data_IF_148757776812
#
_entry.id   IF_148757776812
#
_cell.length_a   1.000
_cell.length_b   1.000
_cell.length_c   1.000
_cell.angle_alpha   90.00
_cell.angle_beta   90.00
_cell.angle_gamma   90.00
#
_symmetry.space_group_name_H-M   'P 1'
#
loop_
_entity.id
_entity.type
_entity.pdbx_description
1 polymer ?
2 non-polymer ?
3 water ?
#
# COMPACT_ATOMS: atom_id res chain seq x y z
N UNK A 11 11.97 20.82 34.37
CA UNK A 11 11.92 20.40 32.90
C UNK A 11 12.96 21.17 32.07
N UNK A 12 13.56 20.49 31.08
CA UNK A 12 14.27 21.09 29.97
C UNK A 12 13.30 21.13 28.78
N UNK A 13 13.75 21.71 27.66
CA UNK A 13 12.94 21.81 26.46
C UNK A 13 12.79 20.45 25.78
N UNK A 14 11.54 20.11 25.41
CA UNK A 14 11.28 18.88 24.66
C UNK A 14 11.60 19.03 23.19
N UNK A 15 11.93 17.91 22.55
CA UNK A 15 12.18 17.90 21.11
C UNK A 15 10.91 18.24 20.32
N UNK A 16 11.07 18.78 19.09
CA UNK A 16 9.95 18.92 18.14
C UNK A 16 9.08 17.65 18.00
N UNK A 17 9.76 16.50 17.96
CA UNK A 17 9.12 15.18 17.83
C UNK A 17 8.28 14.80 19.04
N UNK A 18 8.76 15.08 20.26
CA UNK A 18 7.98 14.83 21.47
C UNK A 18 6.79 15.79 21.58
N UNK A 19 7.01 17.04 21.18
CA UNK A 19 5.96 18.02 21.14
C UNK A 19 4.88 17.59 20.15
N UNK A 20 5.31 17.14 18.97
CA UNK A 20 4.37 16.72 17.93
C UNK A 20 3.52 15.49 18.30
N UNK A 21 4.17 14.49 18.90
CA UNK A 21 3.51 13.25 19.30
C UNK A 21 2.56 13.47 20.45
N UNK A 22 2.86 14.46 21.30
CA UNK A 22 1.93 14.88 22.36
C UNK A 22 0.69 15.58 21.81
N UNK A 23 0.85 16.39 20.75
CA UNK A 23 -0.29 17.08 20.13
C UNK A 23 -1.21 16.11 19.39
N UNK A 24 -0.60 15.10 18.75
CA UNK A 24 -1.37 14.01 18.13
C UNK A 24 -2.22 13.28 19.17
N UNK A 25 -1.60 12.86 20.26
CA UNK A 25 -2.27 12.10 21.32
C UNK A 25 -3.50 12.80 21.88
N UNK A 26 -3.45 14.13 21.93
CA UNK A 26 -4.60 14.94 22.37
C UNK A 26 -5.65 15.08 21.26
N UNK A 27 -5.20 15.24 20.01
CA UNK A 27 -6.10 15.47 18.88
C UNK A 27 -6.79 14.24 18.31
N UNK A 28 -6.15 13.09 18.35
CA UNK A 28 -6.67 11.84 17.79
C UNK A 28 -7.79 11.22 18.67
N UNK A 29 -8.94 11.01 18.04
CA UNK A 29 -10.05 10.26 18.64
C UNK A 29 -10.94 9.68 17.53
N UNK A 30 -11.53 8.50 17.79
CA UNK A 30 -12.42 7.82 16.84
C UNK A 30 -13.60 8.72 16.45
N UNK A 31 -14.16 8.51 15.25
CA UNK A 31 -15.32 9.32 14.87
C UNK A 31 -16.58 8.98 15.67
N UNK A 32 -17.56 9.86 15.57
CA UNK A 32 -18.83 9.81 16.31
C UNK A 32 -19.66 8.58 15.95
N UNK A 33 -19.73 8.33 14.65
CA UNK A 33 -20.36 7.14 14.09
C UNK A 33 -19.24 6.24 13.55
N UNK A 34 -19.18 5.00 14.03
CA UNK A 34 -18.12 4.02 13.66
C UNK A 34 -18.60 2.91 12.74
N UNK A 35 -17.73 2.48 11.84
CA UNK A 35 -17.94 1.28 11.03
C UNK A 35 -18.15 0.08 11.96
N UNK A 36 -19.02 -0.83 11.56
CA UNK A 36 -19.15 -2.14 12.22
C UNK A 36 -18.45 -3.25 11.45
N UNK A 37 -18.51 -3.17 10.12
CA UNK A 37 -18.09 -4.27 9.25
C UNK A 37 -17.40 -3.69 8.00
N UNK A 38 -16.20 -4.17 7.72
CA UNK A 38 -15.44 -3.76 6.55
C UNK A 38 -15.09 -5.02 5.74
N UNK A 39 -15.29 -4.97 4.43
CA UNK A 39 -14.84 -6.04 3.52
C UNK A 39 -13.67 -5.58 2.67
N UNK A 40 -12.67 -6.45 2.56
CA UNK A 40 -11.37 -6.12 1.92
C UNK A 40 -10.97 -7.24 0.96
N UNK A 41 -10.52 -6.85 -0.22
CA UNK A 41 -9.94 -7.81 -1.18
C UNK A 41 -9.18 -7.05 -2.26
N UNK A 42 -8.43 -7.74 -3.12
CA UNK A 42 -8.33 -9.21 -3.18
C UNK A 42 -6.91 -9.78 -3.22
N UNK A 43 -5.87 -8.95 -3.11
CA UNK A 43 -4.52 -9.50 -3.19
C UNK A 43 -3.96 -9.87 -1.81
N UNK A 44 -3.31 -11.03 -1.78
CA UNK A 44 -2.84 -11.61 -0.52
C UNK A 44 -1.82 -12.72 -0.81
N UNK A 45 -0.81 -12.80 0.03
CA UNK A 45 0.25 -13.79 -0.15
C UNK A 45 1.03 -13.92 1.14
N UNK A 46 2.02 -14.81 1.15
CA UNK A 46 2.97 -14.91 2.26
C UNK A 46 4.36 -14.54 1.73
N UNK A 47 4.95 -13.51 2.33
CA UNK A 47 6.31 -13.12 2.06
C UNK A 47 7.21 -13.92 2.99
N UNK A 48 8.20 -14.57 2.40
CA UNK A 48 9.20 -15.32 3.11
C UNK A 48 10.52 -14.59 2.86
N UNK A 49 11.10 -14.04 3.92
CA UNK A 49 12.34 -13.25 3.82
C UNK A 49 13.45 -14.14 4.35
N UNK A 50 14.48 -14.33 3.52
CA UNK A 50 15.52 -15.33 3.76
C UNK A 50 16.81 -14.85 3.12
N UNK A 51 17.94 -15.20 3.73
CA UNK A 51 19.25 -14.98 3.08
C UNK A 51 19.32 -15.81 1.82
N UNK A 52 19.54 -15.13 0.70
CA UNK A 52 19.60 -15.81 -0.58
C UNK A 52 20.74 -16.82 -0.67
N UNK A 53 21.93 -16.44 -0.22
CA UNK A 53 23.08 -17.34 -0.22
C UNK A 53 22.74 -18.61 0.60
N UNK A 54 22.20 -18.42 1.80
CA UNK A 54 21.83 -19.54 2.64
C UNK A 54 20.82 -20.48 1.97
N UNK A 55 19.82 -19.91 1.28
CA UNK A 55 18.80 -20.73 0.64
C UNK A 55 19.39 -21.56 -0.46
N UNK A 56 20.15 -20.92 -1.32
CA UNK A 56 20.74 -21.62 -2.43
C UNK A 56 21.69 -22.71 -1.93
N UNK A 57 22.47 -22.39 -0.91
CA UNK A 57 23.31 -23.41 -0.29
C UNK A 57 22.43 -24.54 0.23
N UNK A 58 21.32 -24.19 0.86
CA UNK A 58 20.40 -25.18 1.43
C UNK A 58 19.73 -26.06 0.39
N UNK A 59 19.63 -25.59 -0.86
CA UNK A 59 19.16 -26.40 -1.99
C UNK A 59 20.22 -27.32 -2.53
N UNK A 60 21.41 -27.27 -1.99
CA UNK A 60 22.51 -28.13 -2.41
C UNK A 60 23.26 -27.58 -3.61
N UNK A 61 23.27 -26.26 -3.78
CA UNK A 61 23.88 -25.65 -4.96
C UNK A 61 25.28 -25.14 -4.64
N UNK A 62 26.25 -25.43 -5.49
CA UNK A 62 27.58 -24.82 -5.42
C UNK A 62 27.53 -23.52 -6.20
N UNK A 63 28.44 -22.58 -5.90
CA UNK A 63 28.37 -21.30 -6.64
C UNK A 63 28.74 -21.46 -8.09
N UNK A 64 27.86 -21.01 -8.99
CA UNK A 64 28.08 -21.09 -10.43
C UNK A 64 28.56 -19.74 -10.95
N UNK A 65 27.89 -19.23 -11.98
CA UNK A 65 28.18 -17.95 -12.60
C UNK A 65 26.99 -17.05 -12.41
N UNK A 66 27.28 -15.75 -12.36
CA UNK A 66 26.22 -14.75 -12.38
C UNK A 66 25.79 -14.64 -13.83
N UNK A 67 24.48 -14.73 -14.07
CA UNK A 67 23.94 -14.61 -15.40
C UNK A 67 22.45 -14.32 -15.33
N UNK A 68 22.03 -13.25 -16.00
CA UNK A 68 20.62 -12.85 -15.96
C UNK A 68 19.78 -13.82 -16.75
N UNK A 69 18.54 -14.02 -16.28
CA UNK A 69 17.52 -14.78 -16.99
C UNK A 69 16.22 -14.04 -16.84
N UNK A 70 15.57 -13.73 -17.97
CA UNK A 70 14.26 -13.05 -17.97
C UNK A 70 13.14 -13.79 -17.21
N UNK A 71 13.06 -15.11 -17.40
CA UNK A 71 12.19 -15.98 -16.66
C UNK A 71 13.07 -17.07 -16.01
N UNK A 72 12.74 -17.46 -14.77
CA UNK A 72 13.45 -18.56 -14.10
C UNK A 72 12.68 -19.85 -14.35
N UNK A 73 13.26 -20.77 -15.09
CA UNK A 73 12.64 -22.06 -15.33
C UNK A 73 13.10 -23.16 -14.38
N UNK A 74 14.15 -22.90 -13.61
CA UNK A 74 14.89 -23.94 -12.93
C UNK A 74 15.70 -23.39 -11.76
N UNK A 75 16.13 -24.31 -10.88
CA UNK A 75 17.10 -23.97 -9.83
C UNK A 75 18.38 -23.27 -10.37
N UNK A 76 18.85 -23.76 -11.52
CA UNK A 76 20.01 -23.17 -12.22
C UNK A 76 19.74 -21.71 -12.54
N UNK A 77 18.61 -21.46 -13.22
CA UNK A 77 18.24 -20.10 -13.60
C UNK A 77 18.17 -19.22 -12.38
N UNK A 78 17.55 -19.72 -11.31
CA UNK A 78 17.43 -18.96 -10.05
C UNK A 78 18.80 -18.62 -9.52
N UNK A 79 19.65 -19.62 -9.37
CA UNK A 79 21.01 -19.36 -8.88
C UNK A 79 21.72 -18.32 -9.73
N UNK A 80 21.69 -18.55 -11.04
CA UNK A 80 22.41 -17.67 -11.98
C UNK A 80 21.91 -16.21 -11.98
N UNK A 81 20.60 -15.97 -11.99
CA UNK A 81 20.08 -14.61 -11.89
C UNK A 81 20.32 -14.00 -10.52
N UNK A 82 20.15 -14.77 -9.46
CA UNK A 82 20.43 -14.26 -8.10
C UNK A 82 21.89 -13.79 -8.01
N UNK A 83 22.81 -14.63 -8.43
CA UNK A 83 24.23 -14.26 -8.39
C UNK A 83 24.51 -13.00 -9.20
N UNK A 84 23.84 -12.87 -10.36
CA UNK A 84 23.96 -11.69 -11.22
C UNK A 84 23.60 -10.40 -10.47
N UNK A 85 22.43 -10.39 -9.82
CA UNK A 85 21.99 -9.22 -9.08
C UNK A 85 22.73 -9.01 -7.77
N UNK A 86 23.08 -10.10 -7.09
CA UNK A 86 23.89 -10.01 -5.85
C UNK A 86 25.25 -9.34 -6.18
N UNK A 87 25.82 -9.66 -7.35
CA UNK A 87 27.06 -9.02 -7.79
C UNK A 87 26.93 -7.54 -8.04
N UNK A 88 25.76 -7.11 -8.50
CA UNK A 88 25.48 -5.69 -8.71
C UNK A 88 25.01 -4.97 -7.45
N UNK A 89 24.59 -5.72 -6.42
CA UNK A 89 23.95 -5.13 -5.24
C UNK A 89 22.61 -4.53 -5.61
N UNK A 90 21.94 -5.09 -6.63
CA UNK A 90 20.74 -4.49 -7.23
C UNK A 90 19.47 -5.31 -6.98
N UNK A 91 18.34 -4.62 -7.02
CA UNK A 91 17.05 -5.22 -6.83
C UNK A 91 16.62 -5.86 -8.11
N UNK A 92 15.91 -6.98 -8.02
CA UNK A 92 15.15 -7.51 -9.14
C UNK A 92 14.01 -8.36 -8.65
N UNK A 93 13.13 -8.63 -9.61
CA UNK A 93 11.99 -9.49 -9.38
C UNK A 93 11.82 -10.40 -10.61
N UNK A 94 11.49 -11.65 -10.35
CA UNK A 94 11.28 -12.62 -11.42
C UNK A 94 10.06 -13.51 -11.17
N UNK A 95 9.55 -14.06 -12.25
CA UNK A 95 8.59 -15.14 -12.26
C UNK A 95 9.37 -16.45 -12.41
N UNK A 96 8.98 -17.46 -11.63
CA UNK A 96 9.53 -18.79 -11.70
C UNK A 96 8.48 -19.68 -12.31
N UNK A 97 8.82 -20.35 -13.42
CA UNK A 97 7.82 -20.92 -14.33
C UNK A 97 7.39 -22.33 -14.00
N UNK A 98 8.29 -23.12 -13.41
CA UNK A 98 7.99 -24.49 -13.08
C UNK A 98 7.20 -24.56 -11.75
N UNK A 99 5.93 -24.88 -11.85
CA UNK A 99 5.05 -24.85 -10.68
C UNK A 99 5.51 -25.78 -9.57
N UNK A 100 5.81 -27.06 -9.92
CA UNK A 100 6.16 -28.03 -8.90
C UNK A 100 7.49 -27.74 -8.30
N UNK A 101 8.47 -27.38 -9.11
CA UNK A 101 9.80 -27.01 -8.60
C UNK A 101 9.70 -25.81 -7.68
N UNK A 102 8.91 -24.81 -8.07
CA UNK A 102 8.66 -23.68 -7.18
C UNK A 102 8.04 -24.08 -5.83
N UNK A 103 7.08 -25.00 -5.85
CA UNK A 103 6.46 -25.47 -4.60
C UNK A 103 7.55 -26.04 -3.65
N UNK A 104 8.47 -26.85 -4.18
CA UNK A 104 9.57 -27.41 -3.40
C UNK A 104 10.58 -26.38 -2.88
N UNK A 105 10.87 -25.35 -3.68
CA UNK A 105 11.77 -24.27 -3.24
C UNK A 105 11.14 -23.39 -2.18
N UNK A 106 9.88 -22.99 -2.39
CA UNK A 106 9.17 -22.18 -1.42
C UNK A 106 9.00 -22.93 -0.12
N UNK A 107 8.73 -24.25 -0.23
CA UNK A 107 8.64 -25.06 0.98
C UNK A 107 9.96 -25.09 1.72
N UNK A 108 11.05 -25.26 0.97
CA UNK A 108 12.40 -25.25 1.57
C UNK A 108 12.71 -23.91 2.21
N UNK A 109 12.30 -22.81 1.59
CA UNK A 109 12.59 -21.47 2.16
C UNK A 109 11.74 -21.20 3.38
N UNK A 110 10.45 -21.48 3.28
CA UNK A 110 9.55 -21.32 4.39
C UNK A 110 9.92 -22.21 5.60
N UNK A 111 10.43 -23.41 5.37
CA UNK A 111 10.81 -24.30 6.48
C UNK A 111 12.23 -24.06 7.01
N UNK A 112 13.01 -23.22 6.33
CA UNK A 112 14.40 -22.98 6.68
C UNK A 112 14.43 -22.25 8.00
N UNK A 113 15.19 -22.81 9.00
CA UNK A 113 15.22 -22.14 10.32
C UNK A 113 15.68 -20.69 10.24
N UNK A 114 14.98 -19.78 10.89
CA UNK A 114 15.33 -18.37 10.87
C UNK A 114 14.74 -17.53 9.74
N UNK A 115 14.24 -18.14 8.68
CA UNK A 115 13.39 -17.45 7.70
C UNK A 115 12.23 -16.76 8.39
N UNK A 116 11.93 -15.53 7.96
CA UNK A 116 10.82 -14.75 8.47
C UNK A 116 9.64 -14.85 7.52
N UNK A 117 8.45 -14.93 8.08
CA UNK A 117 7.18 -15.05 7.33
C UNK A 117 6.34 -13.83 7.66
N UNK A 118 5.73 -13.24 6.64
CA UNK A 118 4.94 -12.03 6.78
C UNK A 118 3.71 -12.13 5.93
N UNK A 119 2.62 -11.60 6.47
CA UNK A 119 1.42 -11.31 5.68
C UNK A 119 1.81 -10.36 4.54
N UNK A 120 1.43 -10.72 3.32
CA UNK A 120 1.70 -9.89 2.15
C UNK A 120 0.40 -9.61 1.39
N UNK A 121 0.51 -8.66 0.46
CA UNK A 121 -0.62 -8.26 -0.37
C UNK A 121 -1.37 -7.10 0.23
N UNK A 122 -1.58 -6.04 -0.56
CA UNK A 122 -2.22 -4.80 -0.11
C UNK A 122 -3.53 -5.04 0.66
N UNK A 123 -4.39 -5.87 0.10
CA UNK A 123 -5.69 -6.16 0.70
C UNK A 123 -5.56 -6.90 2.03
N UNK A 124 -4.69 -7.91 2.09
CA UNK A 124 -4.47 -8.67 3.33
C UNK A 124 -3.85 -7.81 4.41
N UNK A 125 -2.90 -6.97 4.00
CA UNK A 125 -2.27 -6.02 4.93
C UNK A 125 -3.30 -5.01 5.46
N UNK A 126 -4.16 -4.48 4.59
CA UNK A 126 -5.25 -3.60 5.03
C UNK A 126 -6.17 -4.30 6.02
N UNK A 127 -6.64 -5.49 5.66
CA UNK A 127 -7.48 -6.32 6.53
C UNK A 127 -6.91 -6.56 7.90
N UNK A 128 -5.62 -6.83 7.92
CA UNK A 128 -4.86 -7.08 9.14
C UNK A 128 -4.84 -5.85 10.04
N UNK A 129 -4.59 -4.67 9.46
CA UNK A 129 -4.59 -3.42 10.24
C UNK A 129 -5.96 -3.14 10.84
N UNK A 130 -7.01 -3.20 10.02
CA UNK A 130 -8.42 -3.04 10.52
C UNK A 130 -8.74 -4.02 11.63
N UNK A 131 -8.28 -5.26 11.48
CA UNK A 131 -8.59 -6.32 12.43
C UNK A 131 -7.97 -6.14 13.83
N UNK A 132 -6.95 -5.28 13.95
CA UNK A 132 -6.41 -4.91 15.28
C UNK A 132 -7.46 -4.34 16.26
N UNK A 133 -8.53 -3.72 15.74
CA UNK A 133 -9.63 -3.20 16.57
C UNK A 133 -10.70 -4.27 16.70
N UNK A 134 -11.01 -4.64 17.94
CA UNK A 134 -12.01 -5.70 18.20
C UNK A 134 -13.48 -5.35 17.91
N UNK A 135 -13.80 -4.03 17.94
CA UNK A 135 -15.17 -3.61 17.63
C UNK A 135 -15.45 -3.42 16.14
N UNK A 136 -14.49 -3.79 15.28
CA UNK A 136 -14.68 -3.77 13.84
C UNK A 136 -14.52 -5.17 13.32
N UNK A 137 -15.53 -5.65 12.59
CA UNK A 137 -15.48 -6.99 12.00
C UNK A 137 -14.99 -6.95 10.57
N UNK A 138 -13.93 -7.71 10.29
CA UNK A 138 -13.28 -7.73 9.00
C UNK A 138 -13.55 -9.04 8.25
N UNK A 139 -13.96 -8.91 6.99
CA UNK A 139 -13.98 -9.98 6.00
C UNK A 139 -12.83 -9.74 5.00
N UNK A 140 -12.05 -10.78 4.73
CA UNK A 140 -10.92 -10.72 3.78
C UNK A 140 -11.04 -11.81 2.73
N UNK A 141 -11.04 -11.44 1.45
CA UNK A 141 -10.84 -12.40 0.35
C UNK A 141 -9.53 -12.21 -0.41
N UNK A 142 -9.03 -13.34 -0.91
CA UNK A 142 -7.81 -13.40 -1.68
C UNK A 142 -7.27 -14.82 -1.64
N UNK A 143 -6.08 -15.03 -2.23
CA UNK A 143 -5.57 -16.40 -2.31
C UNK A 143 -4.98 -16.85 -0.99
N UNK A 144 -5.83 -17.33 -0.11
CA UNK A 144 -5.47 -17.59 1.27
C UNK A 144 -5.39 -19.09 1.51
N UNK A 145 -4.16 -19.60 1.59
CA UNK A 145 -3.85 -20.96 1.97
C UNK A 145 -3.64 -21.09 3.48
N UNK A 146 -3.28 -22.30 3.93
CA UNK A 146 -3.18 -22.59 5.38
C UNK A 146 -2.16 -21.76 6.13
N UNK A 147 -1.04 -21.44 5.49
CA UNK A 147 -0.02 -20.61 6.15
C UNK A 147 -0.45 -19.14 6.33
N UNK A 148 -1.00 -18.54 5.29
CA UNK A 148 -1.53 -17.20 5.38
C UNK A 148 -2.69 -17.13 6.37
N UNK A 149 -3.55 -18.15 6.39
CA UNK A 149 -4.68 -18.15 7.32
C UNK A 149 -4.19 -18.17 8.78
N UNK A 150 -3.16 -18.99 9.03
CA UNK A 150 -2.48 -19.06 10.32
C UNK A 150 -1.87 -17.72 10.71
N UNK A 151 -1.18 -17.09 9.75
CA UNK A 151 -0.56 -15.77 9.94
C UNK A 151 -1.55 -14.64 10.20
N UNK A 152 -2.73 -14.72 9.59
CA UNK A 152 -3.72 -13.66 9.75
C UNK A 152 -4.26 -13.62 11.17
N UNK A 153 -4.69 -12.43 11.58
CA UNK A 153 -5.30 -12.20 12.90
C UNK A 153 -6.57 -13.05 12.99
N UNK A 154 -6.81 -13.64 14.16
CA UNK A 154 -7.99 -14.50 14.38
C UNK A 154 -9.32 -13.79 14.14
N UNK A 155 -9.37 -12.48 14.31
CA UNK A 155 -10.58 -11.68 14.13
C UNK A 155 -10.99 -11.52 12.64
N UNK A 156 -10.06 -11.84 11.73
CA UNK A 156 -10.31 -11.75 10.30
C UNK A 156 -11.11 -12.97 9.84
N UNK A 157 -12.26 -12.73 9.23
CA UNK A 157 -13.09 -13.79 8.67
C UNK A 157 -12.77 -13.94 7.18
N UNK A 158 -12.41 -15.16 6.79
CA UNK A 158 -12.17 -15.50 5.40
C UNK A 158 -13.28 -16.47 5.05
N UNK A 159 -14.14 -16.09 4.08
CA UNK A 159 -15.12 -17.03 3.55
C UNK A 159 -14.46 -18.37 3.21
N UNK A 160 -15.10 -19.51 3.55
CA UNK A 160 -14.53 -20.81 3.14
C UNK A 160 -14.26 -20.88 1.63
N UNK A 161 -15.10 -20.20 0.84
CA UNK A 161 -14.88 -20.09 -0.60
C UNK A 161 -13.52 -19.54 -0.98
N UNK A 162 -12.96 -18.67 -0.16
CA UNK A 162 -11.69 -18.02 -0.42
C UNK A 162 -10.48 -18.75 0.16
N UNK A 163 -10.72 -19.90 0.81
CA UNK A 163 -9.65 -20.73 1.35
C UNK A 163 -9.23 -21.78 0.31
N UNK A 164 -7.93 -21.95 0.16
CA UNK A 164 -7.35 -22.89 -0.82
C UNK A 164 -6.25 -23.73 -0.19
N UNK A 165 -5.86 -24.78 -0.92
CA UNK A 165 -4.92 -25.78 -0.40
C UNK A 165 -3.50 -25.23 -0.26
N UNK A 166 -3.06 -24.43 -1.25
CA UNK A 166 -1.66 -23.93 -1.27
C UNK A 166 -1.70 -22.40 -1.06
N UNK A 167 -0.62 -21.86 -0.48
CA UNK A 167 -0.45 -20.42 -0.42
C UNK A 167 0.26 -19.90 -1.68
N UNK A 168 0.21 -18.57 -1.84
CA UNK A 168 1.05 -17.86 -2.79
C UNK A 168 2.23 -17.34 -2.01
N UNK A 169 3.36 -18.02 -2.15
CA UNK A 169 4.57 -17.61 -1.47
C UNK A 169 5.32 -16.67 -2.38
N UNK A 170 5.76 -15.54 -1.81
CA UNK A 170 6.70 -14.68 -2.48
C UNK A 170 8.02 -14.80 -1.74
N UNK A 171 9.05 -15.24 -2.43
CA UNK A 171 10.35 -15.50 -1.78
C UNK A 171 11.26 -14.28 -1.94
N UNK A 172 11.67 -13.71 -0.81
CA UNK A 172 12.45 -12.49 -0.78
C UNK A 172 13.88 -12.85 -0.32
N UNK A 173 14.82 -12.85 -1.29
CA UNK A 173 16.18 -13.37 -1.03
C UNK A 173 17.10 -12.18 -0.84
N UNK A 174 17.47 -11.95 0.42
CA UNK A 174 18.30 -10.79 0.79
C UNK A 174 19.77 -11.11 0.80
N UNK A 175 20.57 -10.08 0.57
CA UNK A 175 22.04 -10.13 0.74
C UNK A 175 22.42 -8.83 1.49
N UNK A 176 23.48 -8.94 2.28
CA UNK A 176 24.04 -7.82 2.99
C UNK A 176 25.18 -7.25 2.21
N UNK A 177 25.47 -5.96 2.41
CA UNK A 177 26.66 -5.34 1.80
C UNK A 177 27.88 -6.07 2.37
N UNK A 178 28.79 -6.44 1.48
CA UNK A 178 29.98 -7.20 1.84
C UNK A 178 29.83 -8.71 1.95
N UNK A 179 28.61 -9.24 1.77
CA UNK A 179 28.38 -10.67 1.85
C UNK A 179 29.06 -11.44 0.72
N UNK A 180 29.53 -12.65 1.00
CA UNK A 180 30.31 -13.42 0.04
C UNK A 180 29.80 -14.82 -0.10
N UNK A 181 29.97 -15.37 -1.28
CA UNK A 181 29.75 -16.78 -1.52
C UNK A 181 30.68 -17.18 -2.65
N UNK A 182 31.73 -17.93 -2.33
CA UNK A 182 32.79 -18.23 -3.26
C UNK A 182 33.35 -16.93 -3.79
N UNK A 183 33.44 -16.79 -5.14
CA UNK A 183 33.97 -15.55 -5.72
C UNK A 183 32.99 -14.39 -5.80
N UNK A 184 31.80 -14.51 -5.21
CA UNK A 184 30.79 -13.46 -5.34
C UNK A 184 30.82 -12.60 -4.10
N UNK A 185 30.63 -11.31 -4.28
CA UNK A 185 30.61 -10.36 -3.16
C UNK A 185 29.66 -9.23 -3.46
N UNK A 186 28.70 -9.01 -2.57
CA UNK A 186 27.69 -7.96 -2.76
C UNK A 186 28.26 -6.58 -2.44
N UNK A 187 28.27 -5.63 -3.39
CA UNK A 187 28.67 -4.25 -3.10
C UNK A 187 27.65 -3.39 -2.34
N UNK A 188 26.38 -3.80 -2.33
CA UNK A 188 25.31 -3.12 -1.60
C UNK A 188 24.33 -4.21 -1.10
N UNK A 189 23.48 -3.85 -0.15
CA UNK A 189 22.53 -4.78 0.41
C UNK A 189 21.31 -4.57 -0.45
N UNK A 190 20.74 -5.71 -0.90
CA UNK A 190 19.51 -5.64 -1.70
C UNK A 190 18.76 -6.94 -1.66
N UNK A 191 17.68 -7.04 -2.42
CA UNK A 191 16.90 -8.29 -2.43
C UNK A 191 16.49 -8.73 -3.85
N UNK A 192 16.47 -10.02 -4.05
CA UNK A 192 16.03 -10.62 -5.26
C UNK A 192 14.76 -11.45 -4.92
N UNK A 193 13.68 -11.15 -5.62
CA UNK A 193 12.40 -11.75 -5.28
C UNK A 193 11.84 -12.52 -6.40
N UNK A 194 11.26 -13.67 -6.10
CA UNK A 194 10.58 -14.47 -7.11
C UNK A 194 9.32 -15.14 -6.56
N UNK A 195 8.43 -15.49 -7.49
CA UNK A 195 7.17 -16.11 -7.19
C UNK A 195 6.65 -16.87 -8.40
N UNK A 196 5.56 -17.59 -8.19
CA UNK A 196 4.80 -18.24 -9.24
C UNK A 196 3.34 -18.00 -8.86
N UNK A 197 2.95 -16.74 -8.97
CA UNK A 197 1.68 -16.23 -8.49
C UNK A 197 0.76 -15.81 -9.61
N UNK A 198 -0.02 -16.77 -10.08
CA UNK A 198 -1.04 -16.51 -11.10
C UNK A 198 -2.32 -15.98 -10.52
N UNK A 199 -2.60 -16.26 -9.23
CA UNK A 199 -3.87 -15.90 -8.58
C UNK A 199 -4.02 -14.40 -8.44
N UNK A 200 -2.99 -13.79 -7.85
CA UNK A 200 -2.97 -12.35 -7.67
C UNK A 200 -2.83 -11.61 -9.03
N UNK A 201 -2.05 -12.16 -9.95
CA UNK A 201 -1.90 -11.62 -11.28
C UNK A 201 -3.20 -11.51 -12.09
N UNK A 202 -4.12 -12.45 -11.87
CA UNK A 202 -5.36 -12.50 -12.63
C UNK A 202 -6.57 -12.01 -11.86
N UNK A 203 -6.37 -11.48 -10.64
CA UNK A 203 -7.47 -11.28 -9.65
C UNK A 203 -8.46 -12.44 -9.66
N UNK A 204 -7.96 -13.65 -9.46
CA UNK A 204 -8.82 -14.81 -9.52
C UNK A 204 -9.85 -14.93 -8.37
N UNK A 205 -9.65 -14.18 -7.30
CA UNK A 205 -10.58 -14.19 -6.20
C UNK A 205 -11.58 -13.02 -6.23
N UNK A 206 -11.61 -12.23 -7.30
CA UNK A 206 -12.55 -11.11 -7.42
C UNK A 206 -14.00 -11.57 -7.36
N UNK A 207 -14.33 -12.64 -8.07
CA UNK A 207 -15.69 -13.20 -8.10
C UNK A 207 -16.15 -13.67 -6.71
N UNK A 208 -15.27 -14.42 -6.04
CA UNK A 208 -15.53 -14.93 -4.68
C UNK A 208 -15.74 -13.76 -3.70
N UNK A 209 -14.91 -12.73 -3.85
CA UNK A 209 -15.04 -11.52 -3.02
C UNK A 209 -16.37 -10.80 -3.23
N UNK A 210 -16.67 -10.50 -4.49
CA UNK A 210 -17.94 -9.86 -4.89
C UNK A 210 -19.09 -10.67 -4.36
N UNK A 211 -19.07 -11.98 -4.60
CA UNK A 211 -20.15 -12.88 -4.15
C UNK A 211 -20.39 -12.87 -2.64
N UNK A 212 -19.36 -12.57 -1.85
CA UNK A 212 -19.49 -12.61 -0.38
C UNK A 212 -20.04 -11.33 0.25
N UNK A 213 -20.15 -10.26 -0.53
CA UNK A 213 -20.47 -8.96 0.05
C UNK A 213 -21.91 -8.86 0.52
N UNK A 214 -22.86 -9.40 -0.26
CA UNK A 214 -24.27 -9.26 0.08
C UNK A 214 -24.60 -9.84 1.46
N UNK A 215 -24.22 -11.08 1.68
CA UNK A 215 -24.36 -11.71 2.98
C UNK A 215 -23.73 -10.87 4.09
N UNK A 216 -22.48 -10.48 3.91
CA UNK A 216 -21.71 -9.78 4.95
C UNK A 216 -22.22 -8.38 5.30
N UNK A 217 -22.84 -7.71 4.33
CA UNK A 217 -23.34 -6.34 4.52
C UNK A 217 -22.24 -5.40 5.05
N UNK A 218 -21.15 -5.26 4.29
CA UNK A 218 -20.15 -4.30 4.75
C UNK A 218 -20.67 -2.87 4.87
N UNK A 219 -20.18 -2.14 5.86
CA UNK A 219 -20.28 -0.68 5.90
C UNK A 219 -19.27 0.01 5.00
N UNK A 220 -18.15 -0.67 4.76
CA UNK A 220 -17.02 -0.14 4.02
C UNK A 220 -16.45 -1.31 3.21
N UNK A 221 -16.18 -1.04 1.94
CA UNK A 221 -15.56 -2.00 1.06
C UNK A 221 -14.23 -1.39 0.66
N UNK A 222 -13.17 -2.19 0.76
CA UNK A 222 -11.82 -1.76 0.33
C UNK A 222 -11.31 -2.72 -0.72
N UNK A 223 -10.86 -2.18 -1.84
CA UNK A 223 -10.38 -2.94 -2.97
C UNK A 223 -8.93 -2.59 -3.29
N UNK A 224 -8.14 -3.62 -3.50
CA UNK A 224 -6.78 -3.46 -3.98
C UNK A 224 -6.41 -4.68 -4.83
N UNK A 225 -5.32 -4.55 -5.58
CA UNK A 225 -4.78 -5.63 -6.38
C UNK A 225 -4.85 -5.44 -7.91
N UNK A 226 -5.45 -4.36 -8.37
CA UNK A 226 -5.59 -4.09 -9.81
C UNK A 226 -4.22 -3.97 -10.47
N UNK A 227 -3.31 -3.24 -9.82
CA UNK A 227 -1.92 -3.15 -10.30
C UNK A 227 -1.23 -4.44 -10.63
N UNK A 228 -1.60 -5.51 -9.92
CA UNK A 228 -1.02 -6.85 -10.16
C UNK A 228 -1.38 -7.47 -11.49
N UNK A 229 -2.38 -6.93 -12.19
CA UNK A 229 -2.73 -7.37 -13.54
C UNK A 229 -1.81 -6.83 -14.61
N UNK A 230 -1.01 -5.83 -14.27
CA UNK A 230 0.11 -5.38 -15.13
C UNK A 230 0.83 -6.60 -15.73
N UNK A 231 0.91 -6.62 -17.04
CA UNK A 231 1.60 -7.69 -17.77
C UNK A 231 0.70 -8.84 -18.23
N UNK A 232 -0.58 -8.82 -17.85
CA UNK A 232 -1.60 -9.73 -18.36
C UNK A 232 -2.27 -9.24 -19.62
N UNK A 233 -2.98 -10.12 -20.33
CA UNK A 233 -3.82 -9.77 -21.48
C UNK A 233 -4.66 -8.53 -21.20
N UNK A 234 -4.66 -7.60 -22.17
CA UNK A 234 -5.49 -6.40 -22.09
C UNK A 234 -6.98 -6.77 -22.00
N UNK A 235 -7.40 -7.79 -22.74
CA UNK A 235 -8.74 -8.31 -22.65
C UNK A 235 -9.12 -8.89 -21.27
N UNK A 236 -8.19 -9.61 -20.65
CA UNK A 236 -8.37 -10.06 -19.27
C UNK A 236 -8.50 -8.87 -18.33
N UNK A 237 -7.64 -7.87 -18.47
CA UNK A 237 -7.76 -6.65 -17.67
C UNK A 237 -9.12 -5.94 -17.84
N UNK A 238 -9.59 -5.86 -19.08
CA UNK A 238 -10.84 -5.20 -19.40
C UNK A 238 -12.03 -5.96 -18.78
N UNK A 239 -12.04 -7.28 -18.89
CA UNK A 239 -13.03 -8.10 -18.19
C UNK A 239 -13.06 -7.86 -16.69
N UNK A 240 -11.90 -7.77 -16.06
CA UNK A 240 -11.82 -7.58 -14.59
C UNK A 240 -12.25 -6.21 -14.12
N UNK A 241 -11.85 -5.17 -14.84
CA UNK A 241 -12.30 -3.80 -14.53
C UNK A 241 -13.81 -3.65 -14.68
N UNK A 242 -14.42 -4.31 -15.66
CA UNK A 242 -15.88 -4.32 -15.81
C UNK A 242 -16.56 -5.08 -14.66
N UNK A 243 -15.97 -6.21 -14.25
CA UNK A 243 -16.40 -6.97 -13.05
C UNK A 243 -16.37 -6.08 -11.82
N UNK A 244 -15.30 -5.32 -11.63
CA UNK A 244 -15.19 -4.36 -10.53
C UNK A 244 -16.34 -3.38 -10.55
N UNK A 245 -16.56 -2.74 -11.68
CA UNK A 245 -17.53 -1.64 -11.79
C UNK A 245 -18.95 -2.18 -11.62
N UNK A 246 -19.23 -3.32 -12.22
CA UNK A 246 -20.53 -4.00 -12.06
C UNK A 246 -20.78 -4.37 -10.61
N UNK A 247 -19.79 -4.99 -9.97
CA UNK A 247 -19.92 -5.38 -8.56
C UNK A 247 -20.25 -4.20 -7.66
N UNK A 248 -19.54 -3.09 -7.85
CA UNK A 248 -19.75 -1.89 -7.05
C UNK A 248 -21.14 -1.29 -7.29
N UNK A 249 -21.64 -1.31 -8.52
CA UNK A 249 -23.00 -0.82 -8.78
C UNK A 249 -24.10 -1.69 -8.10
N UNK A 250 -23.77 -2.93 -7.75
CA UNK A 250 -24.65 -3.81 -6.98
C UNK A 250 -24.56 -3.69 -5.47
N UNK A 251 -23.55 -3.02 -4.95
CA UNK A 251 -23.44 -2.76 -3.51
C UNK A 251 -24.41 -1.64 -3.17
N UNK A 252 -25.12 -1.74 -2.02
CA UNK A 252 -26.14 -0.70 -1.76
C UNK A 252 -25.59 0.72 -1.80
N UNK A 253 -26.41 1.66 -2.26
CA UNK A 253 -25.97 3.07 -2.39
C UNK A 253 -25.54 3.63 -1.01
N UNK A 254 -24.53 4.47 -1.01
CA UNK A 254 -24.02 5.10 0.20
C UNK A 254 -23.00 4.33 1.02
N UNK A 255 -22.67 3.11 0.59
CA UNK A 255 -21.56 2.31 1.17
C UNK A 255 -20.29 2.80 0.49
N UNK A 256 -19.38 3.45 1.23
CA UNK A 256 -18.11 3.82 0.62
C UNK A 256 -17.25 2.64 0.16
N UNK A 257 -16.59 2.83 -0.99
CA UNK A 257 -15.58 1.92 -1.52
C UNK A 257 -14.28 2.68 -1.62
N UNK A 258 -13.22 2.17 -0.98
CA UNK A 258 -11.88 2.72 -1.12
C UNK A 258 -11.03 1.86 -2.08
N UNK A 259 -10.37 2.50 -3.05
CA UNK A 259 -9.39 1.87 -3.92
C UNK A 259 -8.00 2.23 -3.44
N UNK A 260 -7.21 1.21 -3.06
CA UNK A 260 -5.81 1.44 -2.69
C UNK A 260 -4.94 1.13 -3.89
N UNK A 261 -4.41 2.18 -4.48
CA UNK A 261 -3.61 2.12 -5.63
C UNK A 261 -2.16 1.72 -5.33
N UNK A 262 -1.48 1.14 -6.27
CA UNK A 262 -0.08 0.73 -5.92
C UNK A 262 0.74 0.45 -7.10
N UNK A 263 2.06 0.37 -6.91
CA UNK A 263 3.04 -0.14 -7.93
C UNK A 263 2.51 -0.31 -9.38
N UNK A 264 2.32 0.84 -10.05
CA UNK A 264 1.87 0.86 -11.43
C UNK A 264 2.93 1.38 -12.35
N UNK A 265 3.10 0.75 -13.50
CA UNK A 265 4.01 1.23 -14.57
C UNK A 265 3.37 1.28 -15.97
N UNK A 266 2.17 0.71 -16.14
CA UNK A 266 1.51 0.67 -17.44
C UNK A 266 0.50 1.82 -17.55
N UNK A 267 0.65 2.68 -18.57
CA UNK A 267 -0.23 3.84 -18.73
C UNK A 267 -1.60 3.50 -19.33
N UNK A 268 -1.67 2.50 -20.21
CA UNK A 268 -2.97 2.08 -20.72
C UNK A 268 -3.87 1.63 -19.57
N UNK A 269 -3.30 0.84 -18.66
CA UNK A 269 -4.04 0.29 -17.52
C UNK A 269 -4.44 1.38 -16.55
N UNK A 270 -3.48 2.25 -16.21
CA UNK A 270 -3.72 3.41 -15.32
C UNK A 270 -4.81 4.31 -15.82
N UNK A 271 -4.72 4.65 -17.12
CA UNK A 271 -5.76 5.40 -17.82
C UNK A 271 -7.13 4.76 -17.65
N UNK A 272 -7.19 3.45 -17.89
CA UNK A 272 -8.42 2.67 -17.78
C UNK A 272 -8.99 2.65 -16.36
N UNK A 273 -8.11 2.51 -15.37
CA UNK A 273 -8.52 2.55 -13.97
C UNK A 273 -9.10 3.93 -13.62
N UNK A 274 -8.48 4.99 -14.14
CA UNK A 274 -8.95 6.34 -13.91
C UNK A 274 -10.32 6.53 -14.56
N UNK A 275 -10.43 6.17 -15.84
CA UNK A 275 -11.69 6.37 -16.58
C UNK A 275 -12.86 5.56 -16.00
N UNK A 276 -12.61 4.28 -15.66
CA UNK A 276 -13.68 3.34 -15.26
C UNK A 276 -13.91 3.24 -13.77
N UNK A 277 -12.85 3.04 -12.98
CA UNK A 277 -12.97 2.69 -11.56
C UNK A 277 -13.06 3.91 -10.63
N UNK A 278 -12.33 4.97 -10.94
CA UNK A 278 -12.37 6.20 -10.14
C UNK A 278 -13.81 6.72 -9.87
N UNK A 279 -14.67 6.82 -10.90
CA UNK A 279 -16.07 7.25 -10.64
C UNK A 279 -16.89 6.30 -9.76
N UNK A 280 -16.49 5.04 -9.69
CA UNK A 280 -17.18 4.03 -8.89
C UNK A 280 -16.76 3.93 -7.44
N UNK A 281 -15.76 4.68 -7.02
CA UNK A 281 -15.28 4.59 -5.63
C UNK A 281 -15.44 5.92 -4.95
N UNK A 282 -15.65 5.86 -3.63
CA UNK A 282 -15.74 7.04 -2.80
C UNK A 282 -14.35 7.57 -2.46
N UNK A 283 -13.39 6.66 -2.29
CA UNK A 283 -12.09 7.00 -1.72
C UNK A 283 -10.93 6.35 -2.48
N UNK A 284 -9.78 7.03 -2.50
CA UNK A 284 -8.57 6.57 -3.19
C UNK A 284 -7.41 6.75 -2.23
N UNK A 285 -6.46 5.82 -2.28
CA UNK A 285 -5.24 5.90 -1.46
C UNK A 285 -4.01 5.59 -2.31
N UNK A 286 -2.93 6.35 -2.11
CA UNK A 286 -1.75 6.24 -2.99
C UNK A 286 -0.56 7.04 -2.43
N UNK A 287 0.60 6.82 -3.04
CA UNK A 287 1.82 7.52 -2.67
C UNK A 287 2.31 8.44 -3.78
N UNK A 288 3.42 9.12 -3.52
CA UNK A 288 4.06 10.02 -4.47
C UNK A 288 4.30 9.39 -5.85
N UNK A 289 4.68 8.11 -5.89
CA UNK A 289 5.02 7.44 -7.15
C UNK A 289 3.80 7.30 -8.05
N UNK A 290 2.70 6.78 -7.48
CA UNK A 290 1.45 6.64 -8.21
C UNK A 290 0.79 7.98 -8.56
N UNK A 291 0.87 8.95 -7.66
CA UNK A 291 0.35 10.31 -7.89
C UNK A 291 1.01 10.95 -9.10
N UNK A 292 2.34 11.00 -9.11
CA UNK A 292 3.07 11.55 -10.24
C UNK A 292 2.79 10.76 -11.52
N UNK A 293 2.71 9.43 -11.40
CA UNK A 293 2.37 8.59 -12.54
C UNK A 293 0.99 8.93 -13.14
N UNK A 294 0.02 9.19 -12.29
CA UNK A 294 -1.32 9.67 -12.72
C UNK A 294 -1.26 10.99 -13.50
N UNK A 295 -0.57 11.97 -12.94
CA UNK A 295 -0.36 13.26 -13.61
C UNK A 295 0.37 13.10 -14.97
N UNK A 296 1.31 12.15 -15.06
CA UNK A 296 2.05 11.92 -16.30
C UNK A 296 1.20 11.30 -17.39
N UNK A 297 0.34 10.35 -17.01
CA UNK A 297 -0.61 9.76 -17.98
C UNK A 297 -1.59 10.79 -18.59
N UNK A 298 -2.46 11.34 -17.76
CA UNK A 298 -3.66 12.07 -18.23
C UNK A 298 -3.36 13.52 -18.66
N UNK A 299 -3.40 14.45 -17.70
CA UNK A 299 -3.30 15.91 -18.02
C UNK A 299 -2.13 16.52 -17.18
N UNK A 300 -2.22 16.31 -15.88
CA UNK A 300 -1.14 16.58 -14.94
C UNK A 300 -0.81 18.04 -14.75
N UNK A 301 -1.13 18.55 -13.56
CA UNK A 301 -0.54 19.85 -13.08
C UNK A 301 0.97 19.89 -13.11
N UNK A 302 1.68 18.74 -12.94
CA UNK A 302 3.15 18.72 -13.08
C UNK A 302 3.64 17.42 -13.78
N UNK A 303 2.85 16.98 -14.75
CA UNK A 303 3.18 15.81 -15.57
C UNK A 303 4.59 15.92 -16.17
N UNK A 304 4.91 17.15 -16.60
CA UNK A 304 6.21 17.45 -17.20
C UNK A 304 7.40 16.89 -16.41
N UNK A 305 7.35 17.02 -15.09
CA UNK A 305 8.43 16.51 -14.24
C UNK A 305 8.52 14.99 -14.31
N UNK A 306 9.66 14.47 -14.67
CA UNK A 306 9.94 13.05 -14.80
C UNK A 306 9.80 12.35 -13.42
N UNK A 307 10.35 12.96 -12.39
CA UNK A 307 10.46 12.37 -11.07
C UNK A 307 10.53 13.47 -9.98
N UNK A 308 10.23 13.08 -8.76
CA UNK A 308 10.32 13.97 -7.59
C UNK A 308 11.81 14.11 -7.31
N UNK A 309 12.24 15.32 -6.99
CA UNK A 309 13.63 15.59 -6.70
C UNK A 309 13.79 15.72 -5.19
N UNK A 310 13.85 14.59 -4.52
CA UNK A 310 13.88 14.49 -3.04
C UNK A 310 12.46 14.43 -2.48
N UNK A 311 12.20 15.14 -1.39
CA UNK A 311 10.84 15.21 -0.84
C UNK A 311 9.96 15.84 -1.89
N UNK A 312 8.79 15.21 -2.17
CA UNK A 312 7.83 15.86 -3.10
C UNK A 312 7.34 17.19 -2.56
N UNK A 313 7.29 18.19 -3.44
CA UNK A 313 6.83 19.53 -3.04
C UNK A 313 5.36 19.48 -2.68
N UNK A 314 4.99 19.99 -1.51
CA UNK A 314 3.62 19.88 -1.01
C UNK A 314 2.63 20.53 -1.97
N UNK A 315 2.95 21.74 -2.41
CA UNK A 315 2.10 22.46 -3.35
C UNK A 315 1.85 21.66 -4.62
N UNK A 316 2.93 21.14 -5.20
CA UNK A 316 2.86 20.32 -6.41
C UNK A 316 2.00 19.08 -6.20
N UNK A 317 2.19 18.42 -5.07
CA UNK A 317 1.35 17.28 -4.66
C UNK A 317 -0.12 17.71 -4.62
N UNK A 318 -0.38 18.80 -3.89
CA UNK A 318 -1.76 19.26 -3.68
C UNK A 318 -2.47 19.70 -4.98
N UNK A 319 -1.72 20.30 -5.91
CA UNK A 319 -2.25 20.62 -7.24
C UNK A 319 -2.74 19.38 -7.97
N UNK A 320 -1.99 18.28 -7.86
CA UNK A 320 -2.36 17.00 -8.50
C UNK A 320 -3.59 16.40 -7.84
N UNK A 321 -3.63 16.39 -6.50
CA UNK A 321 -4.80 15.89 -5.76
C UNK A 321 -6.06 16.72 -6.07
N UNK A 322 -5.90 18.05 -6.08
CA UNK A 322 -6.95 18.99 -6.46
C UNK A 322 -7.51 18.66 -7.85
N UNK A 323 -6.61 18.62 -8.83
CA UNK A 323 -6.91 18.24 -10.23
C UNK A 323 -7.65 16.92 -10.37
N UNK A 324 -7.27 15.89 -9.60
CA UNK A 324 -7.95 14.60 -9.64
C UNK A 324 -9.40 14.74 -9.18
N UNK A 325 -9.61 15.40 -8.04
CA UNK A 325 -10.97 15.58 -7.55
C UNK A 325 -11.76 16.52 -8.46
N UNK A 326 -11.10 17.46 -9.14
CA UNK A 326 -11.79 18.31 -10.12
C UNK A 326 -12.07 17.60 -11.44
N UNK A 327 -11.09 16.85 -11.98
CA UNK A 327 -11.27 16.15 -13.25
C UNK A 327 -12.14 14.90 -13.14
N UNK A 328 -11.98 14.22 -12.02
CA UNK A 328 -12.56 12.86 -11.85
C UNK A 328 -13.38 12.64 -10.60
N UNK A 329 -13.38 13.63 -9.68
CA UNK A 329 -14.03 13.64 -8.41
C UNK A 329 -15.50 13.99 -8.68
N UNK A 330 -16.33 13.88 -7.64
CA UNK A 330 -17.75 14.15 -7.78
C UNK A 330 -18.00 15.63 -8.26
N UNK A 331 -18.84 15.74 -9.24
CA UNK A 331 -19.24 17.06 -9.82
C UNK A 331 -20.68 16.93 -10.20
N UNK A 332 -21.34 18.06 -10.31
CA UNK A 332 -22.81 18.06 -10.64
C UNK A 332 -23.03 17.38 -12.00
N UNK A 333 -22.15 17.65 -12.94
CA UNK A 333 -22.14 16.97 -14.26
C UNK A 333 -21.68 15.50 -14.23
N UNK A 334 -20.76 15.18 -13.32
CA UNK A 334 -19.97 13.96 -13.37
C UNK A 334 -20.60 12.67 -12.93
N UNK A 335 -21.40 12.70 -11.87
CA UNK A 335 -21.98 11.42 -11.32
C UNK A 335 -20.78 10.40 -11.08
N UNK A 336 -19.73 10.95 -10.47
CA UNK A 336 -18.55 10.28 -10.08
C UNK A 336 -18.86 10.27 -8.57
N UNK A 337 -18.37 9.26 -7.86
CA UNK A 337 -18.57 9.16 -6.40
C UNK A 337 -17.29 9.51 -5.62
N UNK A 338 -16.22 9.90 -6.32
CA UNK A 338 -14.92 10.07 -5.68
C UNK A 338 -14.84 11.42 -4.96
N UNK A 339 -14.76 11.35 -3.63
CA UNK A 339 -14.73 12.52 -2.76
C UNK A 339 -13.53 12.56 -1.80
N UNK A 340 -12.59 11.63 -1.91
CA UNK A 340 -11.57 11.45 -0.89
C UNK A 340 -10.32 10.84 -1.46
N UNK A 341 -9.17 11.40 -1.10
CA UNK A 341 -7.85 10.86 -1.47
C UNK A 341 -6.97 10.93 -0.25
N UNK A 342 -6.49 9.78 0.21
CA UNK A 342 -5.52 9.72 1.29
C UNK A 342 -4.15 9.60 0.65
N UNK A 343 -3.43 10.71 0.59
CA UNK A 343 -2.07 10.71 0.06
C UNK A 343 -1.11 10.48 1.20
N UNK A 344 -0.19 9.53 1.02
CA UNK A 344 0.87 9.26 2.01
C UNK A 344 2.23 9.12 1.33
N UNK A 345 3.19 9.96 1.74
CA UNK A 345 4.59 9.82 1.34
C UNK A 345 5.44 9.73 2.62
N UNK A 346 6.75 9.60 2.46
CA UNK A 346 7.64 9.25 3.58
C UNK A 346 7.55 10.24 4.72
N UNK A 347 7.59 11.54 4.40
CA UNK A 347 7.78 12.60 5.44
C UNK A 347 6.54 13.43 5.74
N UNK A 348 5.48 13.28 4.96
CA UNK A 348 4.17 13.88 5.28
C UNK A 348 3.03 13.13 4.59
N UNK A 349 1.83 13.22 5.16
CA UNK A 349 0.61 12.68 4.59
C UNK A 349 -0.35 13.84 4.37
N UNK A 350 -1.21 13.72 3.37
CA UNK A 350 -2.28 14.70 3.13
C UNK A 350 -3.57 13.92 2.95
N UNK A 351 -4.63 14.40 3.59
CA UNK A 351 -5.98 13.91 3.33
C UNK A 351 -6.76 15.03 2.62
N UNK A 352 -7.19 14.76 1.40
CA UNK A 352 -7.92 15.74 0.58
C UNK A 352 -9.36 15.28 0.41
N UNK A 353 -10.32 16.15 0.70
CA UNK A 353 -11.73 15.76 0.65
C UNK A 353 -12.63 16.82 0.00
N UNK A 354 -13.58 16.36 -0.81
CA UNK A 354 -14.61 17.21 -1.38
C UNK A 354 -15.55 17.58 -0.24
N UNK A 355 -15.73 18.88 -0.02
CA UNK A 355 -16.41 19.40 1.18
C UNK A 355 -17.80 18.77 1.39
N UNK A 356 -18.11 18.49 2.66
CA UNK A 356 -19.40 17.98 3.06
C UNK A 356 -19.74 16.51 2.82
N UNK A 357 -18.72 15.67 2.65
CA UNK A 357 -18.92 14.19 2.50
C UNK A 357 -18.26 13.34 3.58
N UNK A 358 -17.37 13.94 4.37
CA UNK A 358 -16.54 13.24 5.33
C UNK A 358 -16.33 14.08 6.57
N UNK A 359 -16.23 13.40 7.73
CA UNK A 359 -15.92 14.03 9.00
C UNK A 359 -14.69 13.37 9.64
N UNK A 360 -14.14 14.06 10.65
CA UNK A 360 -13.02 13.56 11.49
C UNK A 360 -11.70 13.42 10.76
N UNK A 361 -11.54 14.22 9.71
CA UNK A 361 -10.37 14.10 8.85
C UNK A 361 -9.09 14.71 9.42
N UNK A 362 -9.18 15.57 10.42
CA UNK A 362 -8.01 15.99 11.21
C UNK A 362 -7.39 14.81 11.97
N UNK A 363 -8.21 14.16 12.80
CA UNK A 363 -7.78 13.00 13.57
C UNK A 363 -7.35 11.86 12.65
N UNK A 364 -8.10 11.66 11.55
CA UNK A 364 -7.79 10.58 10.62
C UNK A 364 -6.40 10.70 9.98
N UNK A 365 -6.05 11.89 9.49
CA UNK A 365 -4.74 12.08 8.87
C UNK A 365 -3.64 12.00 9.93
N UNK A 366 -3.92 12.55 11.12
CA UNK A 366 -3.01 12.42 12.24
C UNK A 366 -2.78 10.96 12.58
N UNK A 367 -3.85 10.18 12.60
CA UNK A 367 -3.77 8.74 12.91
C UNK A 367 -3.02 7.93 11.87
N UNK A 368 -3.24 8.21 10.59
CA UNK A 368 -2.45 7.60 9.49
C UNK A 368 -0.96 7.87 9.64
N UNK A 369 -0.62 9.10 10.01
CA UNK A 369 0.77 9.51 10.20
C UNK A 369 1.44 8.86 11.39
N UNK A 370 0.68 8.75 12.47
CA UNK A 370 1.17 8.14 13.71
C UNK A 370 1.50 6.67 13.56
N UNK A 371 0.69 5.94 12.79
CA UNK A 371 0.89 4.49 12.59
C UNK A 371 2.13 4.24 11.76
N UNK A 372 2.42 5.16 10.86
CA UNK A 372 3.67 5.16 10.07
C UNK A 372 4.90 5.16 10.97
N UNK A 373 4.86 5.92 12.08
CA UNK A 373 5.92 5.93 13.06
C UNK A 373 5.95 4.64 13.87
N UNK A 374 4.81 4.30 14.51
CA UNK A 374 4.79 3.21 15.48
C UNK A 374 5.04 1.86 14.83
N UNK A 375 4.38 1.60 13.72
CA UNK A 375 4.58 0.34 13.01
C UNK A 375 5.99 0.20 12.46
N UNK A 376 6.55 1.26 11.89
CA UNK A 376 7.94 1.25 11.41
C UNK A 376 8.94 0.88 12.50
N UNK A 377 8.80 1.51 13.67
CA UNK A 377 9.62 1.20 14.86
C UNK A 377 9.23 -0.07 15.63
N UNK A 378 8.04 -0.61 15.39
CA UNK A 378 7.52 -1.77 16.14
C UNK A 378 7.39 -1.48 17.64
N UNK A 379 6.79 -0.33 17.93
CA UNK A 379 6.40 0.08 19.27
C UNK A 379 4.88 0.23 19.29
N UNK A 380 4.30 0.14 20.48
CA UNK A 380 2.86 0.36 20.68
C UNK A 380 2.49 1.84 20.52
N UNK A 381 3.37 2.72 21.02
CA UNK A 381 3.20 4.17 20.95
C UNK A 381 4.47 4.77 20.35
N UNK A 382 4.46 6.10 20.11
CA UNK A 382 5.62 6.76 19.53
C UNK A 382 6.78 6.82 20.55
N UNK A 383 7.92 6.21 20.19
CA UNK A 383 9.16 6.33 20.95
C UNK A 383 9.92 7.51 20.36
N UNK A 384 9.90 8.62 21.09
CA UNK A 384 10.42 9.90 20.57
C UNK A 384 11.94 9.94 20.40
N UNK A 385 12.67 8.97 20.96
CA UNK A 385 14.13 8.82 20.67
C UNK A 385 14.38 8.28 19.27
N UNK A 386 13.46 7.44 18.76
CA UNK A 386 13.66 6.72 17.49
C UNK A 386 13.00 7.37 16.27
N UNK A 387 12.41 8.55 16.44
CA UNK A 387 11.77 9.26 15.32
C UNK A 387 12.42 10.58 15.01
N UNK A 388 12.06 11.14 13.86
CA UNK A 388 12.69 12.33 13.32
C UNK A 388 11.72 13.05 12.41
N UNK A 389 11.53 14.33 12.64
CA UNK A 389 10.71 15.16 11.79
C UNK A 389 11.55 15.57 10.58
N UNK A 390 11.10 15.16 9.39
CA UNK A 390 11.83 15.43 8.15
C UNK A 390 11.04 16.21 7.10
N UNK A 391 9.82 16.65 7.43
CA UNK A 391 9.03 17.47 6.50
C UNK A 391 9.66 18.85 6.36
N UNK A 392 9.40 19.54 5.22
CA UNK A 392 9.93 20.92 5.11
C UNK A 392 9.36 21.85 6.19
N UNK A 393 10.20 22.71 6.75
CA UNK A 393 9.80 23.68 7.78
C UNK A 393 8.75 24.69 7.31
N UNK A 394 8.84 25.09 6.03
CA UNK A 394 7.80 25.88 5.41
C UNK A 394 7.46 25.38 4.00
N UNK A 395 6.24 25.65 3.55
CA UNK A 395 5.77 25.20 2.23
C UNK A 395 4.57 25.97 1.71
N UNK A 396 4.44 26.02 0.37
CA UNK A 396 3.30 26.63 -0.31
C UNK A 396 2.24 25.57 -0.60
N UNK A 397 0.97 25.91 -0.37
CA UNK A 397 -0.17 25.00 -0.53
C UNK A 397 -0.57 24.72 -1.97
N UNK A 398 0.00 25.50 -2.89
CA UNK A 398 -0.11 25.26 -4.32
C UNK A 398 0.97 26.17 -4.89
N UNK A 399 1.75 25.73 -5.88
CA UNK A 399 2.53 26.67 -6.68
C UNK A 399 1.89 27.21 -8.01
N UNK A 400 1.08 26.32 -8.60
CA UNK A 400 0.29 26.63 -9.80
C UNK A 400 -0.64 27.80 -9.49
N UNK A 401 -1.63 27.57 -8.60
CA UNK A 401 -2.38 28.67 -8.02
C UNK A 401 -1.54 29.39 -6.97
N UNK A 402 -1.97 30.59 -6.56
CA UNK A 402 -1.32 31.32 -5.50
C UNK A 402 -1.86 30.79 -4.17
N UNK A 403 -0.97 30.14 -3.40
CA UNK A 403 -1.32 29.44 -2.18
C UNK A 403 -0.80 30.13 -0.95
N UNK A 404 -1.21 29.65 0.22
CA UNK A 404 -0.65 30.12 1.51
C UNK A 404 0.79 29.64 1.76
N UNK A 405 1.53 30.42 2.54
CA UNK A 405 2.87 30.03 3.01
C UNK A 405 2.75 29.54 4.45
N UNK A 406 2.88 28.23 4.64
CA UNK A 406 2.67 27.58 5.94
C UNK A 406 4.01 27.33 6.61
N UNK A 407 4.08 27.54 7.93
CA UNK A 407 5.27 27.21 8.74
C UNK A 407 4.88 26.14 9.75
N UNK A 408 5.73 25.14 9.89
CA UNK A 408 5.46 24.02 10.79
C UNK A 408 5.56 24.44 12.26
N UNK A 409 4.52 24.14 13.00
CA UNK A 409 4.44 24.35 14.42
C UNK A 409 4.19 22.97 15.04
N UNK A 410 5.23 22.38 15.69
CA UNK A 410 5.10 21.04 16.31
C UNK A 410 3.93 20.88 17.29
N UNK A 411 3.52 21.95 17.96
CA UNK A 411 2.39 21.90 18.88
C UNK A 411 1.03 21.98 18.18
N UNK A 412 1.01 22.41 16.92
CA UNK A 412 -0.23 22.39 16.10
C UNK A 412 0.07 21.70 14.76
N UNK A 413 0.28 20.37 14.79
CA UNK A 413 0.85 19.69 13.63
C UNK A 413 -0.09 19.49 12.43
N UNK A 414 -1.40 19.34 12.68
CA UNK A 414 -2.37 19.16 11.59
C UNK A 414 -2.89 20.49 11.06
N UNK A 415 -2.60 20.74 9.78
CA UNK A 415 -2.86 22.00 9.10
C UNK A 415 -4.00 21.81 8.10
N UNK A 416 -4.91 22.75 8.06
CA UNK A 416 -6.11 22.68 7.21
C UNK A 416 -6.07 23.88 6.25
N UNK A 417 -6.46 23.68 4.98
CA UNK A 417 -6.65 24.79 4.08
C UNK A 417 -7.69 24.43 3.04
N UNK A 418 -8.28 25.42 2.38
CA UNK A 418 -9.38 25.18 1.49
C UNK A 418 -9.12 25.69 0.11
N UNK A 419 -9.77 25.10 -0.87
CA UNK A 419 -9.62 25.45 -2.29
C UNK A 419 -10.82 24.88 -3.08
N UNK A 420 -11.80 25.70 -3.34
CA UNK A 420 -12.99 25.45 -4.13
C UNK A 420 -13.79 24.21 -3.72
N UNK A 421 -14.17 24.13 -2.44
CA UNK A 421 -15.12 23.13 -1.98
C UNK A 421 -14.35 21.86 -1.64
N UNK A 422 -13.02 21.90 -1.77
CA UNK A 422 -12.14 20.84 -1.45
C UNK A 422 -11.24 21.29 -0.32
N UNK A 423 -11.05 20.46 0.64
CA UNK A 423 -10.27 20.77 1.84
C UNK A 423 -9.14 19.80 1.95
N UNK A 424 -7.97 20.33 2.33
CA UNK A 424 -6.77 19.52 2.51
C UNK A 424 -6.46 19.47 3.99
N UNK A 425 -5.94 18.34 4.46
CA UNK A 425 -5.47 18.15 5.84
C UNK A 425 -4.06 17.57 5.80
N UNK A 426 -3.10 18.37 6.24
CA UNK A 426 -1.69 18.04 6.13
C UNK A 426 -1.17 17.74 7.51
N UNK A 427 -0.30 16.74 7.63
CA UNK A 427 0.52 16.56 8.82
C UNK A 427 1.86 15.95 8.40
N UNK A 428 2.95 16.31 9.10
CA UNK A 428 4.20 15.59 8.88
C UNK A 428 4.17 14.17 9.49
N UNK A 429 5.17 13.38 9.14
CA UNK A 429 5.33 12.06 9.70
C UNK A 429 6.46 12.11 10.73
N UNK A 430 6.32 11.33 11.80
CA UNK A 430 7.46 11.06 12.67
C UNK A 430 8.12 9.77 12.16
N UNK A 431 9.17 9.97 11.34
CA UNK A 431 9.80 8.88 10.59
C UNK A 431 10.68 8.05 11.51
N UNK A 432 10.47 6.73 11.55
CA UNK A 432 11.32 5.84 12.37
C UNK A 432 12.70 5.83 11.77
N UNK A 433 13.69 6.21 12.59
CA UNK A 433 15.08 6.34 12.12
C UNK A 433 15.75 4.95 11.98
N UNK A 434 15.37 3.99 12.81
CA UNK A 434 15.86 2.67 12.83
C UNK A 434 14.78 1.59 12.60
N UNK A 435 14.14 1.58 11.42
CA UNK A 435 12.94 0.77 11.20
C UNK A 435 13.20 -0.72 11.04
N UNK A 436 12.25 -1.52 11.45
CA UNK A 436 12.35 -2.99 11.42
C UNK A 436 12.16 -3.39 9.95
N UNK A 437 11.02 -2.99 9.43
CA UNK A 437 10.50 -3.49 8.17
C UNK A 437 9.31 -2.62 7.77
N UNK A 438 9.45 -1.85 6.68
CA UNK A 438 8.43 -0.87 6.27
C UNK A 438 7.71 -1.26 4.96
N UNK A 439 7.90 -2.50 4.50
CA UNK A 439 7.06 -3.04 3.41
C UNK A 439 5.61 -3.16 3.93
N UNK A 440 4.64 -2.64 3.19
CA UNK A 440 3.21 -2.68 3.61
C UNK A 440 2.75 -1.49 4.46
N UNK A 441 3.60 -0.48 4.67
CA UNK A 441 3.27 0.67 5.54
C UNK A 441 2.13 1.54 4.96
N UNK A 442 2.09 1.75 3.65
CA UNK A 442 1.04 2.53 2.99
C UNK A 442 -0.36 1.94 3.22
N UNK A 443 -0.41 0.63 3.33
CA UNK A 443 -1.64 -0.11 3.53
C UNK A 443 -2.17 0.02 4.95
N UNK A 444 -1.27 -0.05 5.92
CA UNK A 444 -1.60 0.22 7.32
C UNK A 444 -1.98 1.69 7.52
N UNK A 445 -1.32 2.60 6.80
CA UNK A 445 -1.64 4.04 6.85
C UNK A 445 -3.07 4.28 6.31
N UNK A 446 -3.37 3.75 5.13
CA UNK A 446 -4.72 3.89 4.55
C UNK A 446 -5.83 3.25 5.38
N UNK A 447 -5.55 2.12 5.99
CA UNK A 447 -6.51 1.44 6.85
C UNK A 447 -6.78 2.25 8.08
N UNK A 448 -5.72 2.79 8.68
CA UNK A 448 -5.88 3.67 9.86
C UNK A 448 -6.68 4.94 9.53
N UNK A 449 -6.33 5.61 8.45
CA UNK A 449 -7.06 6.77 7.94
C UNK A 449 -8.54 6.53 7.73
N UNK A 450 -8.89 5.38 7.15
CA UNK A 450 -10.29 5.00 6.96
C UNK A 450 -10.99 4.65 8.27
N UNK A 451 -10.32 3.88 9.12
CA UNK A 451 -10.87 3.52 10.44
C UNK A 451 -11.32 4.77 11.19
N UNK A 452 -10.47 5.79 11.21
CA UNK A 452 -10.78 7.05 11.88
C UNK A 452 -11.64 8.03 11.06
N UNK A 453 -11.99 7.68 9.82
CA UNK A 453 -12.90 8.49 9.01
C UNK A 453 -14.39 8.15 9.24
N UNK A 454 -15.25 9.13 8.96
CA UNK A 454 -16.72 8.97 8.95
C UNK A 454 -17.25 9.50 7.62
N UNK A 455 -17.98 8.64 6.90
CA UNK A 455 -18.70 9.06 5.71
C UNK A 455 -19.99 9.67 6.17
N UNK A 456 -20.57 10.51 5.34
CA UNK A 456 -22.02 10.95 5.62
C UNK A 456 -23.10 10.58 4.59
N UNK A 457 -24.41 10.88 4.84
CA UNK A 457 -25.44 10.27 3.97
C UNK A 457 -25.40 10.77 2.51
N UNK A 458 -25.33 9.85 1.55
CA UNK A 458 -25.38 10.21 0.11
C UNK A 458 -26.78 10.71 -0.30
#
# INVERSE_FOLDING_TARGET
>A
MGSGSGDDDDKLALSPESRLAAAWDALIAQPARRWRRVAVGVNACVDVVISGVKLLQALGLSPGSGKDHAILHSRSDLEEAFLYFMGKGAAAERFFSDKETFHDIAQAASEFPGAQHYVGGNAALIGQRFAANTDLKVLLCGPIGPKLHELLDDNVFVPPESLQEEDEFHLILEYLAGEEWGPFKAPHANRFIFSHDLSNGAMNMLEVFVSSLEEFQPDLVVLSGLHMMEGQSKELQRKRLLEVVTAISDIPTGIPVHLELASMTNRELMSSIVHQVFPAVASLGLNEQELLFLSQSASGPHSSLSSWDGVPDVGMVSDILFWILKEHGRSENRSSDLTRIHFHTLVYHILATVDGHWANQLAAVAAGARVAGTQACATETIDTNRVSLRAPQEFTTSHLESGSRIVLNPDKPVVEWHREGITFHFTPVLVCKDPVRTVGLGDAISAEGLFYSEARPDKGQLQGKPIPNPLLGLDSTRTGHHHHHH
#
